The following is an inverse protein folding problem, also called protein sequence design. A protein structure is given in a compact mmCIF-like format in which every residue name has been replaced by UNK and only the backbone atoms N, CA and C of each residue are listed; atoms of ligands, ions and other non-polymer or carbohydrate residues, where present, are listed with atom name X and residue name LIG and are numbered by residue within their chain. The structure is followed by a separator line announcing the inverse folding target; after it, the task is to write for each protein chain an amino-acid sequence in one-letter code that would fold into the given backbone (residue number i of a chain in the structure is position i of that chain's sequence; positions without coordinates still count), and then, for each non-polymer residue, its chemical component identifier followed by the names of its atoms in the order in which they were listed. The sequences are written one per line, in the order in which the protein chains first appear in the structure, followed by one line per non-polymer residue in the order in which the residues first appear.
data_IF_904131641823
#
_entry.id   IF_904131641823
#
_cell.length_a   1.000
_cell.length_b   1.000
_cell.length_c   1.000
_cell.angle_alpha   90.00
_cell.angle_beta   90.00
_cell.angle_gamma   90.00
#
_symmetry.space_group_name_H-M   'P 1'
#
loop_
_entity.id
_entity.type
_entity.pdbx_description
1 polymer ?
#
# COMPACT_ATOMS: atom_id res chain seq x y z
N UNK A 1 -7.80 -20.60 18.02
CA UNK A 1 -6.10 -20.87 17.73
C UNK A 1 -5.81 -19.83 17.19
N UNK A 2 -4.60 -19.30 17.92
CA UNK A 2 -3.70 -17.83 16.92
C UNK A 2 -2.75 -19.05 16.51
N UNK A 3 -2.47 -18.93 15.34
CA UNK A 3 -1.05 -19.14 14.79
C UNK A 3 -0.56 -17.90 13.86
N UNK A 4 1.02 -17.76 14.23
CA UNK A 4 1.78 -16.65 13.90
C UNK A 4 2.96 -17.47 12.51
N UNK A 5 2.62 -17.17 11.40
CA UNK A 5 3.35 -17.86 10.33
C UNK A 5 4.00 -16.70 9.87
N UNK A 6 5.79 -17.24 9.47
CA UNK A 6 6.88 -16.55 9.04
C UNK A 6 6.17 -16.13 7.83
N UNK A 7 6.22 -14.94 7.54
CA UNK A 7 5.89 -14.57 5.85
C UNK A 7 7.06 -14.75 5.25
N UNK A 8 8.30 -14.84 5.69
CA UNK A 8 9.53 -15.27 4.58
C UNK A 8 9.75 -16.77 3.75
N UNK A 9 9.08 -17.40 4.67
CA UNK A 9 9.26 -18.94 4.13
C UNK A 9 8.95 -19.45 2.74
N UNK A 10 8.88 -20.09 2.15
CA UNK A 10 8.43 -20.72 0.29
C UNK A 10 6.96 -20.56 0.79
N UNK A 11 6.33 -19.65 -0.20
CA UNK A 11 5.23 -19.97 -0.47
C UNK A 11 3.92 -20.75 -0.48
N UNK A 12 4.82 -22.02 -1.07
CA UNK A 12 4.45 -23.66 -0.95
C UNK A 12 4.38 -23.96 0.40
N UNK A 13 5.15 -23.55 1.12
CA UNK A 13 4.90 -23.94 2.54
C UNK A 13 3.68 -23.19 3.45
N UNK A 14 4.01 -22.22 3.47
CA UNK A 14 2.89 -21.25 3.42
C UNK A 14 1.35 -21.65 2.92
N UNK A 15 1.34 -21.71 1.66
CA UNK A 15 0.04 -22.70 1.37
C UNK A 15 -0.49 -23.96 2.06
N UNK A 16 0.63 -24.78 2.57
CA UNK A 16 0.54 -25.94 3.34
C UNK A 16 -0.13 -25.93 4.29
N UNK A 17 0.21 -25.02 5.08
CA UNK A 17 0.27 -24.50 6.19
C UNK A 17 -0.98 -23.82 6.63
N UNK A 18 -1.40 -23.27 5.77
CA UNK A 18 -2.57 -22.39 5.62
C UNK A 18 -4.14 -23.58 5.48
N UNK A 19 -3.57 -23.90 4.11
CA UNK A 19 -4.33 -25.42 3.88
C UNK A 19 -5.01 -26.40 5.00
N UNK A 20 -3.74 -26.60 5.61
CA UNK A 20 -4.14 -27.46 7.03
C UNK A 20 -4.62 -26.46 8.16
N UNK A 21 -4.54 -25.00 8.42
CA UNK A 21 -4.46 -24.73 9.86
C UNK A 21 -6.65 -23.87 9.33
N UNK A 22 -6.43 -23.52 8.21
CA UNK A 22 -8.18 -23.20 7.68
C UNK A 22 -8.42 -21.98 8.88
N UNK A 23 -7.81 -20.65 8.33
CA UNK A 23 -8.25 -19.96 9.72
C UNK A 23 -9.56 -19.12 9.28
N UNK A 24 -10.17 -19.02 10.25
CA UNK A 24 -11.37 -17.66 10.12
C UNK A 24 -11.28 -16.78 9.40
N UNK A 25 -10.19 -15.62 10.88
CA UNK A 25 -9.33 -14.85 10.15
C UNK A 25 -8.00 -14.96 9.70
N UNK A 26 -7.60 -14.55 7.96
CA UNK A 26 -6.53 -14.00 7.63
C UNK A 26 -5.71 -12.68 8.08
N UNK A 27 -4.79 -12.90 8.58
CA UNK A 27 -4.23 -10.90 8.93
C UNK A 27 -2.76 -10.54 8.51
N UNK A 28 -2.59 -10.16 7.70
CA UNK A 28 -0.70 -9.94 6.91
C UNK A 28 -0.76 -8.39 6.55
N UNK A 29 0.12 -8.05 5.79
CA UNK A 29 0.62 -7.14 4.78
C UNK A 29 -0.33 -7.18 3.69
N UNK A 30 -0.58 -6.23 2.90
CA UNK A 30 -1.29 -6.36 1.21
C UNK A 30 -0.27 -7.15 0.51
N UNK A 31 0.82 -6.60 0.62
CA UNK A 31 1.40 -7.81 -0.47
C UNK A 31 1.74 -9.26 0.00
N UNK A 32 1.45 -9.67 1.29
CA UNK A 32 1.46 -10.69 1.25
C UNK A 32 -0.31 -11.31 1.16
N UNK A 33 -1.08 -10.69 1.48
CA UNK A 33 -2.70 -10.97 0.60
C UNK A 33 -2.52 -11.01 -0.75
N UNK A 34 -1.84 -10.28 -1.07
CA UNK A 34 -1.38 -10.22 -3.11
C UNK A 34 -1.05 -12.03 -3.74
N UNK A 35 0.40 -12.41 -2.81
CA UNK A 35 0.80 -13.41 -2.75
C UNK A 35 0.04 -14.53 -3.02
N UNK A 36 -0.93 -14.53 -1.60
CA UNK A 36 -1.53 -15.51 -1.25
C UNK A 36 -3.04 -15.84 -2.17
N UNK A 37 -3.24 -14.64 -2.85
CA UNK A 37 -4.53 -14.12 -3.71
C UNK A 37 -4.26 -15.23 -4.93
N UNK A 38 -2.81 -15.04 -5.31
CA UNK A 38 -2.70 -15.49 -6.75
C UNK A 38 -3.14 -16.86 -6.61
N UNK A 39 -2.19 -17.75 -5.24
CA UNK A 39 -1.88 -19.18 -4.80
C UNK A 39 -3.90 -19.77 -5.13
N UNK A 40 -4.76 -18.72 -4.20
CA UNK A 40 -6.14 -19.34 -4.52
C UNK A 40 -6.93 -19.11 -5.78
N UNK A 41 -6.50 -18.33 -6.64
CA UNK A 41 -6.73 -18.15 -8.34
C UNK A 41 -6.77 -19.46 -8.92
N UNK A 42 -5.10 -19.89 -8.39
CA UNK A 42 -4.48 -21.17 -9.19
C UNK A 42 -4.97 -22.62 -8.57
N UNK A 43 -5.96 -22.47 -7.86
CA UNK A 43 -6.51 -23.68 -6.81
C UNK A 43 -5.85 -24.21 -5.83
N UNK A 44 -4.28 -23.52 -5.60
CA UNK A 44 -3.80 -24.10 -4.72
C UNK A 44 -3.80 -23.85 -2.98
N UNK A 45 -4.40 -22.58 -3.10
CA UNK A 45 -4.58 -22.23 -1.56
C UNK A 45 -6.06 -22.63 -1.65
N UNK A 46 -6.53 -23.34 -0.80
CA UNK A 46 -8.01 -23.66 -0.49
C UNK A 46 -8.91 -23.35 1.00
N UNK A 47 -8.37 -21.75 1.17
CA UNK A 47 -9.21 -21.13 2.98
C UNK A 47 -10.03 -20.75 2.44
N UNK A 48 -11.30 -20.09 3.17
CA UNK A 48 -12.03 -19.69 3.32
C UNK A 48 -12.11 -18.64 4.45
N UNK A 49 -11.63 -17.95 5.04
CA UNK A 49 -11.33 -16.77 5.97
C UNK A 49 -12.74 -16.29 6.02
N UNK A 50 -13.20 -15.81 7.28
CA UNK A 50 -14.43 -15.04 7.24
C UNK A 50 -14.23 -13.77 7.23
N UNK A 51 -12.99 -12.87 7.84
CA UNK A 51 -12.24 -11.94 7.64
C UNK A 51 -10.97 -11.78 6.93
N UNK A 52 -10.80 -10.82 6.02
CA UNK A 52 -8.88 -10.75 6.29
C UNK A 52 -8.45 -9.28 6.44
N UNK A 53 -7.70 -9.25 7.44
CA UNK A 53 -7.20 -8.00 8.03
C UNK A 53 -5.61 -7.81 7.28
N UNK A 54 -6.09 -6.37 6.42
CA UNK A 54 -4.98 -6.02 6.34
C UNK A 54 -4.19 -5.03 6.78
N UNK A 55 -3.24 -4.92 7.18
CA UNK A 55 -2.36 -3.72 7.89
C UNK A 55 -0.91 -3.50 7.76
N UNK A 56 -0.04 -2.63 8.29
CA UNK A 56 1.32 -2.08 7.87
C UNK A 56 1.43 -1.73 6.46
N UNK A 57 0.80 -1.96 5.20
CA UNK A 57 1.24 -1.52 4.14
C UNK A 57 0.24 -1.23 3.48
N UNK A 58 -0.13 0.11 2.57
CA UNK A 58 -0.90 0.45 1.78
C UNK A 58 -1.87 -0.95 1.39
N UNK A 59 -3.33 -0.65 1.25
CA UNK A 59 -4.18 -1.61 0.77
C UNK A 59 -5.09 -0.69 -0.54
N UNK A 60 -4.51 -1.10 -1.84
CA UNK A 60 -4.86 -0.45 -2.63
C UNK A 60 -6.58 -1.13 -3.28
N UNK A 61 -7.08 -0.17 -3.56
CA UNK A 61 -8.58 -0.70 -4.05
C UNK A 61 -8.68 -2.23 -5.15
N UNK A 62 -7.82 -1.72 -6.12
CA UNK A 62 -7.97 -3.00 -6.83
C UNK A 62 -7.52 -4.56 -6.06
N UNK A 63 -6.47 -4.68 -5.32
CA UNK A 63 -6.33 -5.67 -4.30
C UNK A 63 -7.35 -6.24 -3.50
N UNK A 64 -7.67 -5.11 -2.53
CA UNK A 64 -9.53 -5.44 -1.80
C UNK A 64 -10.11 -6.13 -2.71
N UNK A 65 -10.90 -5.48 -3.60
CA UNK A 65 -11.40 -6.13 -4.27
C UNK A 65 -11.31 -7.31 -5.10
N UNK A 66 -10.05 -7.72 -5.16
CA UNK A 66 -9.66 -8.99 -6.05
C UNK A 66 -9.71 -10.07 -4.64
N UNK A 67 -9.19 -9.73 -3.58
CA UNK A 67 -9.60 -10.31 -2.23
C UNK A 67 -11.17 -10.64 -2.06
N UNK A 68 -11.96 -9.62 -2.02
CA UNK A 68 -13.04 -9.81 -1.53
C UNK A 68 -14.12 -11.08 -2.41
N UNK A 69 -13.63 -10.76 -3.85
CA UNK A 69 -14.12 -11.56 -4.69
C UNK A 69 -13.24 -12.57 -4.80
N UNK A 70 -12.37 -13.13 -4.70
CA UNK A 70 -11.58 -14.52 -4.53
C UNK A 70 -12.39 -15.42 -3.38
N UNK A 71 -11.89 -15.04 -2.25
CA UNK A 71 -12.43 -15.44 -0.75
C UNK A 71 -13.73 -15.08 -0.88
N UNK A 72 -14.89 -14.22 -1.47
CA UNK A 72 -15.88 -13.76 -0.97
C UNK A 72 -16.20 -13.47 0.70
N UNK A 73 -15.45 -12.47 1.52
CA UNK A 73 -14.98 -12.67 2.33
C UNK A 73 -15.01 -10.23 2.69
N UNK A 74 -15.00 -10.11 3.78
CA UNK A 74 -14.89 -8.90 4.00
C UNK A 74 -13.39 -8.70 4.23
N UNK A 75 -12.98 -7.68 3.62
CA UNK A 75 -11.28 -7.13 3.81
C UNK A 75 -11.29 -5.90 4.59
N UNK A 76 -11.31 -5.58 6.16
CA UNK A 76 -10.96 -4.63 6.98
C UNK A 76 -9.17 -4.38 6.89
N UNK A 77 -9.35 -3.08 6.25
CA UNK A 77 -8.10 -2.24 6.48
C UNK A 77 -7.99 -1.55 7.49
N UNK A 78 -6.28 -1.67 8.05
CA UNK A 78 -6.37 -1.23 9.27
C UNK A 78 -4.83 -0.17 9.72
N UNK A 79 -5.22 0.92 9.80
CA UNK A 79 -4.09 1.79 10.25
C UNK A 79 -3.33 1.65 11.20
N UNK A 80 -2.03 1.10 11.41
CA UNK A 80 -1.36 1.02 12.66
C UNK A 80 0.11 1.66 12.83
N UNK A 81 0.51 2.23 13.85
CA UNK A 81 1.82 2.34 14.29
C UNK A 81 2.26 1.86 15.48
N UNK A 82 3.26 1.90 15.16
CA UNK A 82 4.23 0.98 16.42
C UNK A 82 3.87 2.06 17.75
N UNK A 83 3.84 2.92 17.72
CA UNK A 83 3.74 4.18 18.74
C UNK A 83 2.40 3.96 19.39
N UNK A 84 1.19 3.33 18.56
CA UNK A 84 -0.06 3.59 19.21
C UNK A 84 -0.81 2.73 18.97
N UNK A 85 -0.52 1.51 18.40
CA UNK A 85 -0.83 0.37 17.80
C UNK A 85 -1.66 0.51 16.57
N UNK A 86 -2.85 0.31 16.90
CA UNK A 86 -4.44 0.67 16.24
C UNK A 86 -5.06 1.79 16.25
N UNK A 87 -4.87 2.82 15.20
CA UNK A 87 -5.22 3.82 14.95
C UNK A 87 -6.80 4.36 14.19
N UNK A 88 -6.98 3.44 13.23
CA UNK A 88 -7.55 3.61 12.19
C UNK A 88 -8.42 2.11 11.56
N UNK A 89 -9.81 2.15 11.08
CA UNK A 89 -9.83 0.56 10.36
C UNK A 89 -11.22 0.94 9.87
N UNK A 90 -11.23 0.40 8.35
CA UNK A 90 -12.01 0.35 7.88
C UNK A 90 -12.66 -0.97 6.67
N UNK A 91 -13.92 -1.24 6.34
CA UNK A 91 -14.18 -2.32 6.02
C UNK A 91 -14.64 -2.07 4.31
N UNK A 92 -14.63 -0.43 3.91
CA UNK A 92 -14.45 -0.34 2.17
C UNK A 92 -13.76 0.84 2.06
N UNK A 93 -13.84 0.89 0.75
CA UNK A 93 -12.33 1.60 0.22
C UNK A 93 -12.78 3.15 0.33
N UNK A 94 -13.83 3.96 0.99
CA UNK A 94 -14.13 5.00 0.92
C UNK A 94 -13.39 5.70 2.54
N UNK A 95 -12.95 5.13 3.44
CA UNK A 95 -11.99 5.37 4.24
C UNK A 95 -12.45 4.68 5.53
N UNK A 96 -11.41 5.38 6.33
CA UNK A 96 -11.19 4.58 7.80
C UNK A 96 -11.43 5.53 8.85
N UNK A 97 -12.55 4.79 9.91
CA UNK A 97 -12.71 5.37 11.34
C UNK A 97 -11.70 5.56 11.62
N UNK A 98 -11.14 6.68 12.94
CA UNK A 98 -10.88 6.72 14.10
C UNK A 98 -11.16 6.08 15.08
N UNK A 99 -9.68 5.25 15.58
CA UNK A 99 -10.30 4.48 17.10
C UNK A 99 -10.29 5.73 18.31
N UNK A 100 -10.73 6.62 18.32
CA UNK A 100 -11.43 7.63 19.50
C UNK A 100 -11.44 7.03 20.75
N UNK A 101 -11.61 5.69 20.58
CA UNK A 101 -11.90 5.13 22.18
C UNK A 101 -10.54 4.80 22.75
N UNK A 102 -9.46 4.58 22.25
CA UNK A 102 -8.21 4.29 22.83
C UNK A 102 -6.89 5.14 22.52
N UNK A 103 -7.22 6.23 21.34
CA UNK A 103 -6.61 7.59 20.61
C UNK A 103 -7.62 8.99 21.12
N UNK A 104 -6.38 9.49 21.61
CA UNK A 104 -6.75 11.07 21.19
C UNK A 104 -6.18 11.78 20.04
N UNK A 105 -7.08 12.08 19.29
CA UNK A 105 -6.35 12.63 17.99
C UNK A 105 -6.26 14.45 18.06
N UNK A 106 -4.88 15.20 17.54
CA UNK A 106 -5.10 16.51 17.19
C UNK A 106 -4.68 16.52 16.28
N UNK A 107 -6.09 17.04 14.91
CA UNK A 107 -5.56 17.09 13.82
C UNK A 107 -5.55 18.85 13.22
N UNK A 108 -4.18 19.05 12.82
CA UNK A 108 -3.53 20.37 12.15
C UNK A 108 -3.46 20.07 10.37
N UNK A 109 -3.15 20.93 9.81
CA UNK A 109 -3.50 21.21 9.01
C UNK A 109 -2.56 20.49 8.02
N UNK A 110 -1.38 20.38 8.84
CA UNK A 110 0.23 20.07 8.45
C UNK A 110 1.25 19.03 9.29
N UNK A 111 0.12 18.91 10.25
CA UNK A 111 0.66 17.83 10.66
C UNK A 111 -0.61 17.51 12.14
N UNK A 112 -0.69 15.74 12.31
CA UNK A 112 -1.46 15.70 13.68
C UNK A 112 -0.48 14.76 14.67
N UNK A 113 -1.25 15.02 15.98
CA UNK A 113 -1.10 14.50 17.45
C UNK A 113 -1.82 13.39 17.53
N UNK A 114 -1.46 12.48 18.32
CA UNK A 114 -1.96 11.38 18.87
C UNK A 114 -1.41 11.35 20.43
N UNK A 115 -2.21 10.60 21.19
CA UNK A 115 -2.24 10.77 22.60
C UNK A 115 -2.82 9.16 22.61
N UNK A 116 -1.78 8.28 23.27
CA UNK A 116 -2.67 7.12 23.27
C UNK A 116 -3.06 6.81 24.60
N UNK A 117 -4.85 6.38 25.28
CA UNK A 117 -5.05 6.97 26.64
C UNK A 117 -4.73 5.52 27.28
N UNK A 118 -4.70 4.41 26.50
CA UNK A 118 -4.51 3.28 27.84
C UNK A 118 -2.80 2.97 27.80
N UNK A 119 -1.91 3.24 27.00
CA UNK A 119 -0.66 2.65 27.25
C UNK A 119 0.10 3.45 28.24
N UNK A 120 0.26 2.91 29.54
CA UNK A 120 0.89 3.42 30.85
C UNK A 120 2.62 2.89 30.91
N UNK A 121 2.95 2.24 30.34
CA UNK A 121 4.46 1.84 30.30
C UNK A 121 5.20 2.42 29.55
N UNK A 122 4.79 3.31 28.56
CA UNK A 122 5.34 4.22 27.89
C UNK A 122 4.27 5.02 26.96
N UNK A 123 3.87 5.66 28.17
CA UNK A 123 2.73 7.05 27.50
C UNK A 123 3.26 8.22 26.81
N UNK A 124 2.82 7.76 25.67
CA UNK A 124 3.08 9.14 24.19
C UNK A 124 2.01 10.26 24.52
N UNK A 125 2.44 11.23 25.13
CA UNK A 125 1.27 12.29 24.71
C UNK A 125 1.59 13.42 23.65
N UNK A 126 0.83 13.15 22.56
CA UNK A 126 0.63 14.56 21.84
C UNK A 126 1.95 14.18 21.17
N UNK A 127 2.27 12.77 20.36
CA UNK A 127 3.13 12.32 19.39
C UNK A 127 2.69 12.54 18.03
N UNK A 128 3.72 13.50 17.76
CA UNK A 128 3.28 13.65 16.46
C UNK A 128 3.54 12.38 15.29
N UNK A 129 2.58 12.51 14.61
CA UNK A 129 2.86 11.13 13.62
C UNK A 129 3.33 11.65 12.45
N UNK A 130 4.13 11.15 11.58
CA UNK A 130 4.28 11.64 10.19
C UNK A 130 3.79 11.53 8.84
N UNK A 131 2.92 10.00 9.30
CA UNK A 131 1.86 10.21 8.18
C UNK A 131 1.15 11.50 7.79
N UNK A 132 1.19 11.41 6.68
CA UNK A 132 -0.40 12.67 5.69
C UNK A 132 -1.34 12.36 5.46
N UNK A 133 -2.44 12.79 6.65
CA UNK A 133 -3.88 12.00 6.76
C UNK A 133 -4.69 12.89 6.15
N UNK A 134 -5.80 12.53 5.22
CA UNK A 134 -6.72 13.53 4.32
C UNK A 134 -8.22 13.23 5.42
N UNK A 135 -8.71 13.87 6.18
CA UNK A 135 -9.64 13.76 6.54
C UNK A 135 -10.72 13.78 6.14
N UNK A 136 -11.77 13.37 6.45
CA UNK A 136 -13.46 13.36 5.29
C UNK A 136 -14.63 13.49 6.45
N UNK A 137 -15.87 13.77 5.85
CA UNK A 137 -16.88 13.32 6.88
C UNK A 137 -17.09 12.21 6.99
N UNK A 138 -17.65 11.69 8.26
CA UNK A 138 -18.31 10.91 8.52
C UNK A 138 -18.56 10.10 7.45
N UNK A 139 -18.50 8.47 7.22
CA UNK A 139 -19.61 7.94 6.30
C UNK A 139 -20.08 7.23 7.08
N UNK A 140 -20.59 7.01 8.57
CA UNK A 140 -21.69 6.60 9.45
C UNK A 140 -21.73 7.70 10.44
N UNK A 141 -23.32 8.02 10.36
CA UNK A 141 -23.62 9.17 11.39
C UNK A 141 -24.11 8.24 12.48
N UNK A 142 -24.44 7.16 13.00
CA UNK A 142 -24.40 6.22 14.38
C UNK A 142 -23.47 6.63 15.24
N UNK A 143 -22.04 6.93 14.33
CA UNK A 143 -21.01 6.46 15.02
C UNK A 143 -20.22 7.55 15.68
N UNK A 144 -19.84 8.46 16.55
CA UNK A 144 -19.32 9.79 16.65
C UNK A 144 -18.19 10.33 17.02
N UNK A 145 -17.37 9.24 15.93
CA UNK A 145 -15.51 9.05 15.35
C UNK A 145 -15.42 9.73 14.11
N UNK A 146 -14.38 10.53 14.10
CA UNK A 146 -13.67 10.75 13.58
C UNK A 146 -13.40 10.61 11.83
N UNK A 147 -13.13 10.22 10.98
CA UNK A 147 -12.86 9.76 9.78
C UNK A 147 -11.72 10.31 8.62
N UNK A 148 -11.26 9.48 8.56
CA UNK A 148 -10.01 10.20 7.26
C UNK A 148 -10.25 9.15 5.73
N UNK A 149 -10.17 9.69 5.13
CA UNK A 149 -10.19 9.38 3.76
C UNK A 149 -9.50 8.34 3.00
N UNK A 150 -7.67 8.53 3.53
CA UNK A 150 -6.28 7.92 3.19
C UNK A 150 -5.73 8.12 3.92
N UNK A 151 -4.67 7.52 4.20
CA UNK A 151 -3.23 7.81 4.83
C UNK A 151 -2.53 8.07 3.91
N UNK A 152 -2.23 8.99 2.95
CA UNK A 152 -1.53 9.50 1.69
C UNK A 152 0.21 8.87 1.98
N UNK A 153 0.70 8.36 3.03
CA UNK A 153 2.00 8.14 3.54
C UNK A 153 2.76 8.91 4.55
N UNK A 154 4.05 8.94 4.34
CA UNK A 154 4.97 9.31 5.00
C UNK A 154 5.07 10.84 4.51
N UNK A 155 5.38 12.19 5.20
CA UNK A 155 5.23 13.28 4.94
C UNK A 155 6.65 13.57 4.02
N UNK A 156 7.79 12.53 5.02
CA UNK A 156 9.08 12.49 4.61
C UNK A 156 9.42 11.51 3.09
N UNK A 157 8.40 10.91 2.46
CA UNK A 157 8.57 10.09 1.33
C UNK A 157 7.85 10.77 0.37
N UNK A 158 7.07 12.33 0.69
CA UNK A 158 6.63 12.90 -0.84
C UNK A 158 8.31 13.26 -1.46
N UNK A 159 7.91 13.57 -2.65
CA UNK A 159 8.48 13.99 -3.59
C UNK A 159 8.19 14.99 -4.67
N UNK A 160 8.41 15.70 -5.39
CA UNK A 160 7.92 16.55 -6.31
C UNK A 160 8.31 15.86 -7.45
N UNK A 161 7.19 16.52 -8.28
CA UNK A 161 7.34 16.72 -9.82
C UNK A 161 7.31 17.69 -10.39
N UNK A 162 7.57 17.95 -11.95
CA UNK A 162 7.72 19.10 -12.23
C UNK A 162 6.65 18.88 -13.31
N UNK A 163 5.32 19.75 -13.07
CA UNK A 163 3.71 20.18 -13.70
C UNK A 163 4.56 20.92 -15.10
N UNK A 164 3.19 20.81 -15.94
CA UNK A 164 3.45 21.55 -17.10
C UNK A 164 3.56 22.76 -17.46
N UNK A 165 3.29 23.61 -16.39
CA UNK A 165 3.69 24.99 -16.11
C UNK A 165 5.24 25.25 -15.97
N UNK A 166 6.49 24.49 -15.68
CA UNK A 166 7.47 24.03 -15.25
C UNK A 166 7.95 24.11 -13.78
N UNK A 167 6.89 24.13 -13.07
CA UNK A 167 6.71 24.43 -11.28
C UNK A 167 6.96 22.59 -11.01
N UNK A 168 7.31 22.47 -9.87
CA UNK A 168 7.61 21.70 -9.04
C UNK A 168 6.29 21.87 -7.86
N UNK A 169 6.00 20.49 -8.07
CA UNK A 169 4.50 19.87 -7.30
C UNK A 169 4.65 18.85 -6.66
N UNK A 170 4.18 18.84 -5.35
CA UNK A 170 4.59 17.22 -4.43
C UNK A 170 3.73 16.92 -4.80
N UNK A 171 4.15 15.53 -4.40
CA UNK A 171 3.22 14.48 -5.03
C UNK A 171 3.65 13.28 -3.29
N UNK A 172 2.54 12.85 -3.28
CA UNK A 172 2.49 11.91 -2.28
C UNK A 172 2.68 10.64 -2.92
N UNK A 173 3.17 9.24 -2.41
CA UNK A 173 3.30 8.24 -2.64
C UNK A 173 2.37 7.25 -2.81
N UNK A 174 0.79 7.49 -2.04
CA UNK A 174 0.10 6.75 -2.01
C UNK A 174 -0.69 7.44 -3.30
N UNK A 175 -0.63 8.50 -4.19
CA UNK A 175 -1.31 9.29 -5.17
C UNK A 175 -0.83 8.64 -6.47
N UNK A 176 0.04 7.81 -6.53
CA UNK A 176 0.66 7.09 -7.53
C UNK A 176 0.22 5.66 -7.31
N UNK A 177 0.32 5.15 -5.98
CA UNK A 177 0.04 3.49 -5.93
C UNK A 177 -1.40 3.58 -5.72
N UNK A 178 -2.49 4.32 -5.74
CA UNK A 178 -3.87 4.28 -5.43
C UNK A 178 -4.21 4.67 -7.27
N UNK A 179 -3.31 5.21 -8.19
CA UNK A 179 -4.03 5.22 -9.12
C UNK A 179 -4.65 4.48 -9.90
N UNK A 180 -5.46 4.42 -10.92
CA UNK A 180 -6.61 3.26 -11.53
C UNK A 180 -5.52 2.75 -11.81
N UNK A 181 -5.36 1.65 -12.30
CA UNK A 181 -4.59 0.47 -13.22
C UNK A 181 -4.57 -0.74 -13.00
N UNK A 182 -4.42 -1.46 -14.08
CA UNK A 182 -4.79 -3.34 -13.71
C UNK A 182 -4.38 -3.62 -12.52
N UNK A 183 -5.17 -4.72 -12.26
CA UNK A 183 -4.59 -5.57 -10.81
C UNK A 183 -2.96 -6.11 -11.46
N UNK A 184 -1.89 -5.29 -10.18
CA UNK A 184 -0.70 -5.70 -10.20
C UNK A 184 -0.51 -6.57 -9.06
N UNK A 185 0.18 -7.77 -8.95
CA UNK A 185 0.60 -8.18 -7.70
C UNK A 185 1.67 -7.40 -6.84
N UNK A 186 2.76 -6.60 -7.37
CA UNK A 186 3.04 -5.25 -6.48
C UNK A 186 3.50 -4.69 -7.66
N UNK A 187 4.31 -3.22 -6.96
CA UNK A 187 4.22 -1.99 -7.59
C UNK A 187 5.46 -1.78 -6.32
N UNK A 188 6.77 -1.00 -7.09
CA UNK A 188 7.62 -0.08 -6.75
C UNK A 188 7.86 1.49 -7.79
N UNK A 189 8.06 2.49 -7.61
CA UNK A 189 8.31 3.46 -7.52
C UNK A 189 9.64 3.91 -7.48
N UNK A 190 10.21 4.21 -8.41
CA UNK A 190 11.58 4.76 -8.18
C UNK A 190 11.69 5.84 -8.84
N UNK A 191 12.06 7.13 -7.79
CA UNK A 191 11.79 8.41 -8.35
C UNK A 191 13.22 8.52 -8.65
N UNK A 192 14.05 8.80 -9.56
CA UNK A 192 15.28 9.50 -10.04
C UNK A 192 15.45 10.74 -9.98
N UNK A 193 14.85 11.55 -10.07
CA UNK A 193 14.72 13.24 -10.33
C UNK A 193 13.07 13.37 -10.80
N UNK A 194 12.70 14.92 -10.40
CA UNK A 194 11.64 15.17 -10.95
C UNK A 194 11.06 15.18 -11.91
N UNK A 195 11.58 14.26 -12.87
CA UNK A 195 11.62 14.68 -14.24
C UNK A 195 11.36 13.12 -14.64
N UNK A 196 12.02 12.49 -14.35
CA UNK A 196 12.16 10.92 -14.36
C UNK A 196 11.30 10.06 -13.20
N UNK A 197 10.76 8.70 -13.85
CA UNK A 197 10.38 8.02 -13.30
C UNK A 197 10.16 6.68 -13.15
N UNK A 198 10.41 5.77 -12.32
CA UNK A 198 10.56 3.83 -13.21
C UNK A 198 9.80 3.18 -12.47
N UNK A 199 8.36 2.98 -13.29
CA UNK A 199 7.28 1.78 -12.17
C UNK A 199 8.22 0.40 -12.52
N UNK A 200 8.51 -0.51 -11.20
CA UNK A 200 8.56 -1.37 -11.34
C UNK A 200 7.61 -2.57 -11.17
N UNK A 201 7.07 -3.13 -11.70
CA UNK A 201 5.66 -4.06 -11.56
C UNK A 201 6.29 -5.53 -11.53
N UNK A 202 5.55 -5.92 -10.45
CA UNK A 202 6.19 -7.57 -10.33
C UNK A 202 5.29 -8.23 -11.35
N UNK A 203 5.52 -9.13 -12.00
CA UNK A 203 4.94 -9.82 -12.80
C UNK A 203 4.55 -11.51 -12.32
N UNK A 204 3.04 -11.83 -12.60
CA UNK A 204 2.34 -12.61 -12.43
C UNK A 204 3.21 -14.15 -12.72
N UNK A 205 3.86 -14.83 -11.77
CA UNK A 205 5.23 -16.06 -12.04
C UNK A 205 4.89 -16.90 -13.22
N UNK A 206 3.86 -17.04 -13.73
CA UNK A 206 3.40 -18.28 -14.63
C UNK A 206 2.21 -17.22 -15.71
N UNK A 207 2.66 -15.91 -15.73
CA UNK A 207 1.87 -15.49 -17.10
C UNK A 207 2.73 -16.10 -18.08
N UNK A 208 1.77 -16.29 -19.43
CA UNK A 208 2.72 -16.04 -20.64
C UNK A 208 3.27 -14.79 -21.09
N UNK A 209 4.41 -14.74 -22.11
CA UNK A 209 4.86 -13.64 -22.33
C UNK A 209 4.06 -12.76 -22.61
N UNK A 210 3.14 -13.46 -23.61
CA UNK A 210 1.82 -12.56 -24.17
C UNK A 210 1.23 -11.39 -23.47
N UNK A 211 1.09 -12.20 -22.20
CA UNK A 211 0.05 -11.61 -21.02
C UNK A 211 1.00 -10.47 -20.69
N UNK A 212 1.81 -10.88 -19.72
CA UNK A 212 3.06 -10.10 -19.34
C UNK A 212 3.18 -8.83 -20.11
N UNK A 213 3.50 -8.79 -21.51
CA UNK A 213 3.26 -7.70 -21.77
C UNK A 213 2.13 -6.78 -22.25
N UNK A 214 1.28 -7.66 -22.25
CA UNK A 214 -0.37 -6.74 -22.18
C UNK A 214 -0.45 -6.03 -21.00
N UNK A 215 -0.46 -6.61 -19.76
CA UNK A 215 -0.34 -6.21 -18.65
C UNK A 215 0.66 -4.69 -18.54
N UNK A 216 1.92 -4.69 -18.83
CA UNK A 216 2.38 -3.69 -18.89
C UNK A 216 2.04 -2.31 -19.82
N UNK A 217 1.94 -2.88 -21.28
CA UNK A 217 0.68 -1.79 -21.97
C UNK A 217 -0.18 -1.34 -21.46
N UNK A 218 -1.17 -2.15 -20.83
CA UNK A 218 -2.08 -1.42 -19.98
C UNK A 218 -2.10 -0.75 -18.76
N UNK A 219 -0.30 -0.93 -17.77
CA UNK A 219 0.22 0.16 -16.54
C UNK A 219 0.50 1.18 -17.62
N UNK A 220 1.31 0.91 -18.63
CA UNK A 220 1.51 2.26 -18.90
C UNK A 220 0.48 3.05 -19.46
N UNK A 221 -0.23 2.45 -20.12
CA UNK A 221 -1.48 3.45 -21.19
C UNK A 221 -1.80 4.74 -19.41
N UNK A 222 -2.18 3.53 -18.19
CA UNK A 222 -2.95 4.19 -16.96
C UNK A 222 -1.71 5.41 -16.53
N UNK A 223 -0.86 5.17 -16.42
CA UNK A 223 0.46 5.85 -15.63
C UNK A 223 0.23 7.31 -16.77
N UNK A 224 0.35 6.81 -18.30
CA UNK A 224 -0.09 8.27 -19.17
C UNK A 224 -1.18 9.03 -19.08
N UNK A 225 -2.25 8.37 -18.68
CA UNK A 225 -3.46 9.49 -18.60
C UNK A 225 -3.68 9.59 -17.00
N UNK A 226 -2.85 9.43 -15.92
CA UNK A 226 -2.79 9.92 -14.71
C UNK A 226 -1.83 11.15 -14.49
N UNK A 227 -0.52 10.85 -15.90
CA UNK A 227 -0.02 12.44 -15.50
C UNK A 227 -0.43 13.18 -16.37
N UNK A 228 -1.41 12.69 -17.21
CA UNK A 228 -2.05 13.66 -18.19
C UNK A 228 -2.88 14.57 -17.20
N UNK A 229 -4.12 13.77 -16.16
CA UNK A 229 -4.62 14.10 -15.43
C UNK A 229 -4.42 15.12 -14.25
N UNK A 230 -2.85 15.01 -13.81
CA UNK A 230 -2.10 15.96 -12.71
C UNK A 230 -0.85 16.85 -13.63
N UNK A 231 -1.78 17.17 -14.56
CA UNK A 231 -0.99 18.47 -16.30
C UNK A 231 0.31 17.73 -15.67
N UNK A 232 1.09 17.10 -15.61
CA UNK A 232 2.84 16.52 -15.62
C UNK A 232 3.32 15.96 -16.87
N UNK A 233 2.42 15.73 -17.85
CA UNK A 233 2.80 14.71 -19.23
C UNK A 233 3.79 15.21 -20.41
N UNK A 234 3.72 16.86 -19.62
CA UNK A 234 4.85 17.35 -20.78
C UNK A 234 6.54 17.24 -20.23
N UNK A 235 6.49 17.30 -19.41
CA UNK A 235 8.03 17.52 -18.66
C UNK A 235 8.22 16.14 -17.75
N UNK A 236 7.45 15.54 -17.38
CA UNK A 236 7.88 13.75 -16.78
C UNK A 236 7.81 12.47 -17.59
N UNK A 237 8.66 12.02 -17.65
CA UNK A 237 8.84 10.60 -18.27
C UNK A 237 9.04 9.49 -17.80
N UNK A 238 8.52 8.27 -17.91
CA UNK A 238 8.65 7.50 -16.96
C UNK A 238 8.73 6.07 -18.16
N UNK A 239 9.13 4.94 -17.27
CA UNK A 239 9.30 3.52 -17.76
C UNK A 239 8.72 2.66 -17.10
N UNK A 240 8.05 1.37 -17.56
CA UNK A 240 7.77 0.69 -17.06
C UNK A 240 8.67 -0.86 -17.27
N UNK A 241 8.85 -1.06 -16.29
CA UNK A 241 9.46 -2.70 -16.10
C UNK A 241 8.86 -3.81 -15.38
N UNK A 242 8.50 -4.50 -16.08
CA UNK A 242 8.52 -5.95 -15.35
C UNK A 242 9.71 -6.56 -14.54
N UNK A 243 9.13 -6.89 -13.49
CA UNK A 243 10.04 -7.75 -12.46
C UNK A 243 9.45 -9.37 -11.99
N UNK A 244 10.44 -10.21 -11.68
CA UNK A 244 9.93 -11.40 -10.90
C UNK A 244 9.93 -11.06 -9.67
N UNK A 245 10.70 -10.41 -8.95
CA UNK A 245 11.04 -9.80 -7.80
C UNK A 245 11.03 -7.97 -7.14
N UNK A 246 10.23 -7.77 -6.25
CA UNK A 246 10.63 -6.17 -5.87
C UNK A 246 11.37 -6.42 -4.78
N UNK A 247 12.31 -5.56 -4.48
CA UNK A 247 13.11 -4.64 -3.58
C UNK A 247 12.50 -4.77 -2.07
N UNK A 248 12.73 -5.29 -0.96
CA UNK A 248 12.52 -5.44 0.03
C UNK A 248 13.56 -4.81 1.25
N UNK A 249 12.77 -4.12 1.77
CA UNK A 249 13.81 -3.92 3.22
C UNK A 249 14.31 -5.12 4.18
N UNK A 250 15.38 -5.42 4.18
CA UNK A 250 16.02 -6.13 4.75
C UNK A 250 15.51 -6.87 6.15
N UNK A 251 15.48 -5.59 6.54
CA UNK A 251 14.82 -5.84 8.05
C UNK A 251 13.73 -5.58 8.63
N UNK A 252 12.78 -5.33 7.77
CA UNK A 252 11.33 -5.67 8.12
C UNK A 252 10.58 -6.65 7.14
N UNK A 253 11.48 -6.65 6.07
CA UNK A 253 10.55 -7.91 4.60
C UNK A 253 9.35 -7.30 3.94
N UNK A 254 9.31 -6.01 4.47
CA UNK A 254 8.06 -4.94 3.23
C UNK A 254 8.82 -4.77 2.19
N UNK A 255 7.60 -4.48 1.25
CA UNK A 255 8.41 -4.09 0.04
C UNK A 255 8.80 -2.86 -0.14
N UNK A 256 9.50 -1.67 -0.67
CA UNK A 256 9.93 -0.45 -0.37
C UNK A 256 9.11 -0.12 -1.39
N UNK A 257 8.02 1.10 -1.57
CA UNK A 257 7.27 1.42 -2.21
C UNK A 257 7.86 2.52 -3.32
N UNK A 258 8.51 3.28 -2.09
CA UNK A 258 9.38 4.46 -3.24
C UNK A 258 11.24 3.93 -2.64
N UNK A 259 11.53 3.92 -3.89
CA UNK A 259 12.93 4.02 -4.05
C UNK A 259 13.56 5.13 -4.99
N UNK A 260 14.60 6.32 -3.60
CA UNK A 260 14.98 7.17 -4.26
C UNK A 260 16.73 6.49 -4.32
N UNK A 261 17.26 6.53 -5.58
CA UNK A 261 18.69 6.20 -5.70
C UNK A 261 19.71 7.01 -5.07
N UNK A 262 20.46 6.98 -3.97
CA UNK A 262 21.51 7.55 -3.57
C UNK A 262 22.25 8.31 -4.72
N UNK A 263 22.72 9.32 -4.72
CA UNK A 263 23.46 9.84 -5.49
C UNK A 263 24.33 9.67 -6.45
N UNK A 264 25.51 8.67 -5.42
CA UNK A 264 26.35 7.99 -5.84
C UNK A 264 26.40 6.46 -6.58
N UNK A 265 24.75 6.15 -6.63
CA UNK A 265 24.68 5.39 -7.89
C UNK A 265 24.32 5.54 -9.17
N UNK A 266 23.72 6.74 -9.11
CA UNK A 266 23.78 7.60 -10.40
C UNK A 266 24.34 7.48 -11.77
N UNK A 267 25.86 7.77 -11.54
CA UNK A 267 27.43 8.17 -11.85
C UNK A 267 27.89 7.08 -12.49
N UNK A 268 28.02 5.67 -12.55
CA UNK A 268 27.83 4.52 -12.58
C UNK A 268 26.92 3.76 -13.64
N UNK A 269 26.11 4.32 -13.76
CA UNK A 269 25.20 3.45 -15.11
C UNK A 269 25.35 4.42 -16.36
N UNK A 270 25.90 5.44 -16.56
CA UNK A 270 26.04 6.30 -17.83
C UNK A 270 27.13 5.95 -18.72
N UNK A 271 27.99 5.17 -18.18
CA UNK A 271 29.36 4.65 -19.35
C UNK A 271 28.85 3.27 -19.98
#
# INVERSE_FOLDING_TARGET
DCRAMDHNQPVDALVAELNSFQPEILSGYANFHAALVQQAIRGRLKIRPRYILSSGEPLRPQLRELLEQTYQTTVIDLYCASESLLLAGGSTADGLMLYEEDNYFEIAADHWLTTNVFNRTVPLIRYRVNDVLQPCAPLRSDLPFGWIKSVDGRAEQAFELVNNDGDLEPVGPLQILYMPMPPVPGLQLVVTDPRNLIFRILLPAQAPPFQREQLLRSVRSSIGVWLTGKQMDRYVRFQVVGLDELEVDPRSGKAKAIIRPSVTAAAFRAA
#
